data_IF_576576322351
#
_entry.id   IF_576576322351
#
_cell.length_a   1.000
_cell.length_b   1.000
_cell.length_c   1.000
_cell.angle_alpha   90.00
_cell.angle_beta   90.00
_cell.angle_gamma   90.00
#
_symmetry.space_group_name_H-M   'P 1'
#
loop_
_entity.id
_entity.type
_entity.pdbx_description
1 polymer ?
#
# COMPACT_ATOMS: atom_id res chain seq x y z
N UNK A 1 -7.29 8.23 -35.42
CA UNK A 1 -6.87 7.16 -34.52
C UNK A 1 -5.01 7.35 -34.15
N UNK A 2 -4.11 8.06 -35.00
CA UNK A 2 -2.56 8.20 -34.55
C UNK A 2 -2.52 8.90 -33.84
N UNK A 3 -3.56 10.21 -33.32
CA UNK A 3 -3.03 10.94 -32.07
C UNK A 3 -3.66 10.38 -30.58
N UNK A 4 -4.63 9.80 -30.49
CA UNK A 4 -4.79 8.99 -29.60
C UNK A 4 -3.31 8.13 -29.06
N UNK A 5 -2.97 7.31 -29.99
CA UNK A 5 -1.95 6.43 -29.72
C UNK A 5 -1.06 7.31 -29.70
N UNK A 6 -0.31 7.97 -30.18
CA UNK A 6 0.86 9.01 -29.97
C UNK A 6 0.50 9.81 -28.73
N UNK A 7 -0.28 10.14 -28.18
CA UNK A 7 -0.48 10.33 -26.85
C UNK A 7 -0.36 9.38 -26.02
N UNK A 8 -0.84 7.78 -25.94
CA UNK A 8 -0.73 6.94 -24.83
C UNK A 8 0.66 6.37 -25.35
N UNK A 9 1.63 6.54 -26.40
CA UNK A 9 3.27 6.11 -26.04
C UNK A 9 3.78 6.97 -25.04
N UNK A 10 3.31 8.29 -25.46
CA UNK A 10 4.08 9.10 -24.61
C UNK A 10 3.48 9.42 -23.46
N UNK A 11 2.09 9.24 -22.90
CA UNK A 11 2.02 8.13 -21.28
C UNK A 11 3.28 7.52 -20.69
N UNK A 12 2.76 6.21 -21.81
CA UNK A 12 3.39 5.05 -21.39
C UNK A 12 4.79 5.19 -21.10
N UNK A 13 5.38 5.56 -21.74
CA UNK A 13 7.12 5.69 -21.42
C UNK A 13 7.37 7.15 -20.74
N UNK A 14 6.60 8.02 -20.41
CA UNK A 14 6.98 8.95 -19.13
C UNK A 14 6.60 8.42 -17.90
N UNK A 15 6.08 7.63 -17.62
CA UNK A 15 5.11 6.52 -16.59
C UNK A 15 6.23 5.33 -16.38
N UNK A 16 6.74 4.99 -17.67
CA UNK A 16 7.70 3.79 -17.28
C UNK A 16 9.12 4.03 -17.02
N UNK A 17 9.66 5.73 -17.33
CA UNK A 17 10.87 6.52 -16.56
C UNK A 17 10.39 6.64 -15.54
N UNK A 18 9.69 7.40 -14.63
CA UNK A 18 9.17 7.74 -13.44
C UNK A 18 9.07 6.41 -12.44
N UNK A 19 8.59 5.33 -12.80
CA UNK A 19 8.74 3.62 -12.39
C UNK A 19 10.30 3.45 -12.30
N UNK A 20 10.96 3.65 -13.12
CA UNK A 20 12.53 3.04 -13.44
C UNK A 20 13.41 3.89 -12.31
N UNK A 21 12.82 4.94 -12.49
CA UNK A 21 14.31 5.87 -11.30
C UNK A 21 13.56 5.66 -10.12
N UNK A 22 12.50 5.37 -9.67
CA UNK A 22 12.48 4.59 -8.11
C UNK A 22 13.20 3.65 -7.54
N UNK A 23 13.16 2.61 -8.63
CA UNK A 23 14.06 0.95 -8.41
C UNK A 23 15.25 1.56 -8.07
N UNK A 24 16.28 0.45 -7.19
CA UNK A 24 16.71 -0.05 -7.20
C UNK A 24 18.06 -0.45 -8.20
N UNK A 25 19.19 -0.40 -8.23
CA UNK A 25 19.61 -1.27 -9.56
C UNK A 25 19.42 -2.57 -9.82
N UNK A 26 19.14 -3.96 -8.91
CA UNK A 26 19.00 -4.76 -9.04
C UNK A 26 17.25 -5.27 -9.74
N UNK A 27 16.58 -4.79 -9.10
CA UNK A 27 15.14 -4.15 -9.55
C UNK A 27 15.14 -4.44 -10.89
N UNK A 28 15.58 -2.99 -11.22
CA UNK A 28 15.82 -2.02 -12.32
C UNK A 28 16.54 -3.63 -13.76
N UNK A 29 16.89 -4.11 -13.51
CA UNK A 29 17.35 -5.36 -14.12
C UNK A 29 16.32 -6.36 -14.78
N UNK A 30 15.62 -6.59 -13.38
CA UNK A 30 14.38 -7.63 -13.51
C UNK A 30 13.65 -6.69 -14.82
N UNK A 31 13.37 -5.76 -14.70
CA UNK A 31 12.05 -4.89 -15.54
C UNK A 31 12.40 -4.87 -17.24
N UNK A 32 13.60 -5.21 -17.83
CA UNK A 32 13.93 -4.51 -19.38
C UNK A 32 13.42 -5.40 -20.07
N UNK A 33 12.20 -6.03 -19.85
CA UNK A 33 11.77 -6.83 -20.76
C UNK A 33 9.89 -6.36 -20.89
N UNK A 34 9.56 -5.27 -19.87
CA UNK A 34 8.52 -4.81 -20.34
C UNK A 34 8.18 -3.55 -20.75
N UNK A 35 7.51 -3.55 -21.93
CA UNK A 35 6.70 -2.53 -22.58
C UNK A 35 5.95 -1.71 -22.41
N UNK A 36 4.88 -2.35 -21.42
CA UNK A 36 3.87 -0.81 -21.03
C UNK A 36 4.23 -1.02 -19.23
N UNK A 37 4.00 0.49 -19.15
CA UNK A 37 3.99 1.11 -17.81
C UNK A 37 3.28 0.13 -16.83
N UNK A 38 1.66 -0.24 -17.30
CA UNK A 38 0.73 -0.64 -16.61
C UNK A 38 1.14 -2.31 -16.39
N UNK A 39 1.94 -2.87 -16.68
CA UNK A 39 2.18 -4.18 -16.92
C UNK A 39 3.24 -4.26 -15.57
N UNK A 40 4.27 -3.27 -15.81
CA UNK A 40 5.89 -3.42 -15.04
C UNK A 40 5.32 -3.06 -13.43
N UNK A 41 4.22 -1.84 -13.52
CA UNK A 41 3.31 -1.64 -12.20
C UNK A 41 2.54 -3.16 -11.76
N UNK A 42 2.08 -3.82 -12.27
CA UNK A 42 1.30 -4.95 -11.83
C UNK A 42 2.47 -5.73 -11.49
N UNK A 43 3.48 -6.14 -11.97
CA UNK A 43 4.23 -7.31 -11.81
C UNK A 43 5.14 -6.80 -10.48
N UNK A 44 5.06 -5.62 -10.89
CA UNK A 44 6.27 -4.95 -9.05
C UNK A 44 5.11 -4.94 -8.00
N UNK A 45 4.00 -4.66 -7.93
CA UNK A 45 2.71 -4.76 -6.79
C UNK A 45 2.63 -6.45 -6.88
N UNK A 46 2.96 -7.52 -7.54
CA UNK A 46 2.05 -8.65 -7.12
C UNK A 46 3.41 -8.89 -6.52
N UNK A 47 4.97 -8.88 -6.24
CA UNK A 47 6.22 -9.45 -5.81
C UNK A 47 6.25 -8.61 -4.92
N UNK A 48 6.20 -7.44 -4.76
CA UNK A 48 6.68 -6.66 -3.39
C UNK A 48 5.60 -6.05 -2.47
N UNK A 49 4.23 -6.41 -3.14
CA UNK A 49 2.67 -5.98 -2.47
C UNK A 49 2.57 -6.99 -1.04
N UNK A 50 3.62 -7.97 -1.11
CA UNK A 50 3.68 -9.23 -0.21
C UNK A 50 4.66 -8.92 1.22
N UNK A 51 5.59 -7.88 0.78
CA UNK A 51 6.18 -6.98 2.16
C UNK A 51 5.52 -6.47 3.04
N UNK A 52 4.13 -6.16 2.58
CA UNK A 52 3.68 -5.45 2.93
C UNK A 52 2.70 -6.53 4.14
N UNK A 53 2.55 -7.72 4.19
CA UNK A 53 2.38 -8.45 5.43
C UNK A 53 3.27 -8.07 6.70
N UNK A 54 5.06 -8.36 6.17
CA UNK A 54 5.96 -8.56 7.17
C UNK A 54 5.64 -6.94 7.96
N UNK A 55 5.70 -6.10 7.29
CA UNK A 55 5.59 -4.64 7.70
C UNK A 55 4.52 -4.80 8.67
N UNK A 56 3.22 -5.37 8.29
CA UNK A 56 2.20 -5.41 9.29
C UNK A 56 2.63 -5.84 10.76
N UNK A 57 3.11 -7.32 10.77
CA UNK A 57 3.51 -8.17 11.28
C UNK A 57 4.74 -7.19 12.06
N UNK A 58 5.46 -6.09 11.68
CA UNK A 58 6.41 -5.56 12.49
C UNK A 58 5.53 -3.96 12.99
N UNK A 59 5.19 -3.50 12.75
CA UNK A 59 4.04 -2.43 13.07
C UNK A 59 3.72 -2.79 14.09
N UNK A 60 2.52 -3.90 13.71
CA UNK A 60 1.71 -4.51 15.18
C UNK A 60 2.53 -4.65 16.33
N UNK A 61 3.73 -5.30 16.17
CA UNK A 61 4.60 -5.42 17.45
C UNK A 61 5.44 -3.94 17.97
N UNK A 62 5.81 -3.13 17.35
CA UNK A 62 5.83 -1.95 17.58
C UNK A 62 5.42 -1.13 18.39
N UNK A 63 3.93 -0.99 18.24
CA UNK A 63 2.32 -1.04 18.61
C UNK A 63 2.39 -1.58 19.70
N UNK A 64 2.44 -2.57 20.03
CA UNK A 64 2.30 -3.60 21.21
C UNK A 64 3.45 -3.01 22.20
N UNK A 65 4.67 -2.74 21.63
CA UNK A 65 5.64 -2.88 22.52
C UNK A 65 6.30 -1.32 23.07
N UNK A 66 5.30 -0.35 22.46
CA UNK A 66 5.18 1.21 22.75
C UNK A 66 5.31 1.11 24.12
N UNK A 67 5.59 2.41 24.79
CA UNK A 67 5.17 2.49 26.24
C UNK A 67 5.83 4.22 26.17
N UNK A 68 5.14 5.06 26.76
CA UNK A 68 5.28 6.57 27.50
C UNK A 68 7.29 6.74 27.97
N UNK A 69 7.20 5.93 29.00
CA UNK A 69 8.87 6.05 29.26
C UNK A 69 8.61 7.43 29.68
N UNK A 70 9.98 7.90 29.36
CA UNK A 70 10.56 9.54 29.90
C UNK A 70 9.74 10.49 28.98
N UNK A 71 8.85 9.92 28.39
CA UNK A 71 8.45 11.15 27.48
C UNK A 71 6.96 12.30 27.54
N UNK A 72 7.18 12.95 26.71
CA UNK A 72 5.62 13.65 27.08
C UNK A 72 4.30 12.72 26.59
N UNK A 73 3.64 13.08 26.85
CA UNK A 73 2.17 12.48 26.79
C UNK A 73 1.88 12.98 25.00
N UNK A 74 2.13 13.91 24.51
CA UNK A 74 2.16 14.41 23.35
C UNK A 74 2.96 13.84 22.46
N UNK A 75 4.36 13.53 22.95
CA UNK A 75 5.19 13.06 21.66
C UNK A 75 4.68 11.32 21.80
N UNK A 76 4.41 11.02 22.97
CA UNK A 76 4.07 9.79 22.93
C UNK A 76 2.88 9.10 22.00
N UNK A 77 1.73 10.27 22.48
CA UNK A 77 0.52 10.40 21.48
C UNK A 77 0.94 9.96 20.24
N UNK A 78 1.93 10.93 19.55
CA UNK A 78 2.09 11.43 18.02
C UNK A 78 2.65 10.04 17.31
N UNK A 79 3.66 9.36 18.22
CA UNK A 79 4.04 8.39 17.90
C UNK A 79 3.43 6.96 17.66
N UNK A 80 2.35 6.70 18.62
CA UNK A 80 1.25 5.96 18.59
C UNK A 80 0.65 6.09 17.34
N UNK A 81 -0.36 7.22 16.90
CA UNK A 81 -0.56 7.76 15.96
C UNK A 81 0.03 7.86 14.79
N UNK A 82 1.00 7.59 14.55
CA UNK A 82 2.25 7.57 13.45
C UNK A 82 1.38 6.13 12.62
N UNK A 83 2.38 5.17 14.04
CA UNK A 83 2.19 3.73 13.82
C UNK A 83 0.93 3.52 12.82
N UNK A 84 -0.20 4.04 14.10
CA UNK A 84 -1.15 3.02 13.40
C UNK A 84 -2.16 4.04 11.80
N UNK A 85 -1.81 5.03 11.60
CA UNK A 85 -2.09 5.59 10.40
C UNK A 85 -0.70 4.66 9.53
N UNK A 86 0.05 4.31 9.61
CA UNK A 86 0.85 3.74 8.56
C UNK A 86 0.10 1.87 8.69
N UNK A 87 -0.02 1.34 9.56
CA UNK A 87 -1.14 -0.01 10.06
C UNK A 87 -1.84 -0.02 8.54
N UNK A 88 -2.93 0.85 8.71
CA UNK A 88 -4.48 1.84 7.83
C UNK A 88 -4.16 1.42 6.37
N UNK A 89 -2.95 2.39 6.22
CA UNK A 89 -2.71 2.38 4.87
C UNK A 89 -2.40 0.60 4.15
N UNK A 90 -1.85 -0.14 4.87
CA UNK A 90 -1.40 -1.78 4.42
C UNK A 90 -2.77 -2.64 4.76
N UNK A 91 -3.46 -2.40 5.55
CA UNK A 91 -4.97 -3.07 5.81
C UNK A 91 -5.76 -2.49 4.86
N UNK A 92 -5.77 -2.27 3.26
CA UNK A 92 -6.51 -1.56 2.60
C UNK A 92 -8.05 -2.79 2.90
N UNK A 93 -9.18 -2.57 3.06
CA UNK A 93 -10.34 -3.57 3.31
C UNK A 93 -10.71 -3.72 1.44
N UNK A 94 -10.78 -5.42 1.80
CA UNK A 94 -10.86 -5.65 0.42
C UNK A 94 -12.37 -5.37 -0.23
N UNK A 95 -12.35 -5.15 -1.44
CA UNK A 95 -13.49 -4.42 -1.90
C UNK A 95 -14.50 -5.48 -2.15
N UNK A 96 -15.33 -5.95 -2.47
CA UNK A 96 -16.30 -6.87 -3.27
C UNK A 96 -16.22 -6.65 -4.71
N UNK A 97 -16.28 -7.82 -5.40
CA UNK A 97 -15.92 -7.48 -6.64
C UNK A 97 -17.11 -8.10 -7.47
N UNK A 98 -18.17 -7.99 -6.86
CA UNK A 98 -19.89 -8.36 -7.27
C UNK A 98 -20.13 -7.00 -7.87
N UNK A 99 -20.68 -7.76 -9.13
CA UNK A 99 -21.68 -7.11 -9.66
C UNK A 99 -22.97 -6.16 -9.88
N UNK A 100 -23.84 -6.75 -8.69
CA UNK A 100 -24.80 -6.41 -7.66
C UNK A 100 -23.97 -5.97 -6.82
N UNK A 101 -24.50 -4.96 -6.03
CA UNK A 101 -24.29 -4.38 -4.90
C UNK A 101 -24.21 -5.29 -3.32
N UNK A 102 -23.75 -5.99 -2.99
CA UNK A 102 -23.75 -6.92 -1.85
C UNK A 102 -24.48 -6.45 -0.78
N UNK A 103 -25.88 -6.98 -0.51
CA UNK A 103 -26.16 -6.90 1.25
C UNK A 103 -25.61 -7.13 2.52
N UNK A 104 -24.25 -7.93 1.71
CA UNK A 104 -23.32 -8.22 3.31
C UNK A 104 -22.98 -7.60 3.67
N UNK A 105 -22.71 -6.93 5.42
CA UNK A 105 -22.51 -6.56 6.20
C UNK A 105 -20.74 -6.45 5.96
N UNK A 106 -20.21 -7.42 5.37
CA UNK A 106 -18.86 -7.54 5.50
C UNK A 106 -17.98 -6.61 5.50
N UNK A 107 -18.27 -5.15 4.37
CA UNK A 107 -17.16 -4.19 4.89
C UNK A 107 -17.27 -3.07 6.14
N UNK A 108 -18.87 -3.12 6.58
CA UNK A 108 -18.87 -2.75 7.92
C UNK A 108 -18.47 -3.59 9.19
N UNK A 109 -18.73 -4.67 8.81
CA UNK A 109 -18.29 -5.82 9.97
C UNK A 109 -16.44 -5.60 10.08
N UNK A 110 -15.20 -5.94 8.86
CA UNK A 110 -14.32 -5.72 9.41
C UNK A 110 -13.95 -3.95 9.81
N UNK A 111 -13.93 -3.16 9.42
CA UNK A 111 -14.04 -1.86 9.69
C UNK A 111 -14.32 -1.73 11.02
N UNK A 112 -15.38 -2.27 12.20
CA UNK A 112 -15.89 -2.12 13.45
C UNK A 112 -15.33 -3.19 14.28
N UNK A 113 -13.91 -3.97 13.67
CA UNK A 113 -12.86 -5.12 13.53
C UNK A 113 -11.62 -4.48 13.97
N UNK A 114 -11.29 -3.16 13.41
CA UNK A 114 -10.22 -2.24 13.55
C UNK A 114 -10.40 -1.55 14.47
N UNK A 115 -11.60 -1.11 14.06
CA UNK A 115 -11.66 -0.10 15.76
C UNK A 115 -11.45 -0.59 16.59
N UNK A 116 -11.51 -1.78 16.66
CA UNK A 116 -11.75 -2.62 18.15
C UNK A 116 -10.17 -3.36 18.50
N UNK A 117 -9.34 -3.12 17.43
CA UNK A 117 -7.87 -3.29 17.89
C UNK A 117 -7.48 -1.90 18.16
N UNK A 118 -7.73 -1.10 17.84
CA UNK A 118 -7.50 0.43 18.01
C UNK A 118 -7.71 0.89 19.01
N UNK A 119 -7.56 0.23 20.17
CA UNK A 119 -7.55 0.22 22.13
C UNK A 119 -6.56 0.65 22.58
N UNK A 120 -6.47 2.26 22.63
CA UNK A 120 -5.58 2.68 23.72
C UNK A 120 -6.31 2.67 25.13
#
# INVERSE_FOLDING_TARGET
DTDLYDSWVRCNTTIFGWITRTLSQEIAQSIVYFESAQDLWEDLKDRFSKGDYFRISDLLQEIHSIKQGDRSVSTYHTELKTLWEELEVLRETPSCTCNVKCSCKFASTVKRNEEVEYVI
#
